data_IF_196944078824
#
_entry.id   IF_196944078824
#
_cell.length_a   1.000
_cell.length_b   1.000
_cell.length_c   1.000
_cell.angle_alpha   90.00
_cell.angle_beta   90.00
_cell.angle_gamma   90.00
#
_symmetry.space_group_name_H-M   'P 1'
#
loop_
_entity.id
_entity.type
_entity.pdbx_description
1 polymer ?
#
# COMPACT_ATOMS: atom_id res chain seq x y z
N UNK A 1 20.75 -49.02 -33.87
CA UNK A 1 20.99 -47.93 -32.36
C UNK A 1 19.89 -46.73 -32.82
N UNK A 2 18.93 -47.05 -32.16
CA UNK A 2 17.91 -46.14 -32.11
C UNK A 2 18.02 -45.37 -31.11
N UNK A 3 17.96 -43.53 -31.38
CA UNK A 3 18.43 -42.74 -31.02
C UNK A 3 17.13 -42.39 -30.61
N UNK A 4 16.63 -42.20 -28.96
CA UNK A 4 15.61 -41.86 -28.64
C UNK A 4 15.58 -40.11 -28.22
N UNK A 5 15.15 -39.26 -29.01
CA UNK A 5 15.67 -37.77 -28.51
C UNK A 5 14.44 -37.73 -27.57
N UNK A 6 14.89 -37.35 -26.10
CA UNK A 6 14.14 -36.84 -24.93
C UNK A 6 13.81 -35.52 -25.43
N UNK A 7 12.60 -34.97 -25.68
CA UNK A 7 12.28 -33.65 -25.71
C UNK A 7 11.96 -32.77 -24.49
N UNK A 8 12.70 -32.05 -23.57
CA UNK A 8 12.35 -31.13 -22.41
C UNK A 8 11.63 -30.41 -22.82
N UNK A 9 10.22 -30.45 -22.10
CA UNK A 9 9.46 -29.33 -22.49
C UNK A 9 9.51 -28.33 -20.86
N UNK A 10 10.32 -27.77 -20.43
CA UNK A 10 10.50 -27.01 -20.25
C UNK A 10 9.03 -25.77 -19.77
N UNK A 11 8.56 -26.32 -18.68
CA UNK A 11 6.96 -26.00 -18.44
C UNK A 11 7.57 -23.88 -18.11
N UNK A 12 7.08 -23.09 -18.15
CA UNK A 12 7.11 -21.51 -18.21
C UNK A 12 6.73 -21.84 -16.34
N UNK A 13 7.22 -21.93 -15.36
CA UNK A 13 7.05 -21.28 -13.95
C UNK A 13 6.53 -19.97 -13.89
N UNK A 14 5.03 -19.97 -14.38
CA UNK A 14 4.27 -18.91 -14.14
C UNK A 14 4.60 -18.50 -12.21
N UNK A 15 5.85 -17.49 -11.51
CA UNK A 15 6.07 -17.29 -10.60
C UNK A 15 4.74 -15.81 -10.12
N UNK A 16 3.70 -16.86 -9.78
CA UNK A 16 2.71 -15.45 -9.38
C UNK A 16 3.36 -14.45 -8.26
N UNK A 17 4.07 -13.51 -7.99
CA UNK A 17 4.55 -12.54 -7.54
C UNK A 17 3.29 -12.00 -7.03
N UNK A 18 2.84 -12.12 -6.05
CA UNK A 18 1.93 -11.03 -5.77
C UNK A 18 2.00 -9.65 -5.20
N UNK A 19 1.46 -8.93 -5.89
CA UNK A 19 1.74 -7.69 -6.54
C UNK A 19 1.49 -7.03 -4.74
N UNK A 20 2.16 -6.49 -4.82
CA UNK A 20 1.79 -4.99 -3.25
C UNK A 20 2.59 -4.20 -3.42
N UNK A 21 1.67 -3.13 -2.78
CA UNK A 21 2.38 -1.52 -3.15
C UNK A 21 4.14 -1.66 -2.87
N UNK A 22 4.62 -1.78 -3.93
CA UNK A 22 5.74 -1.33 -3.88
C UNK A 22 6.65 -0.87 -3.12
N UNK A 23 7.65 -1.85 -2.69
CA UNK A 23 8.67 -1.32 -1.55
C UNK A 23 8.84 0.33 -2.00
N UNK A 24 9.34 0.46 -2.71
CA UNK A 24 9.65 2.00 -2.70
C UNK A 24 8.58 3.23 -2.46
N UNK A 25 7.24 2.43 -2.62
CA UNK A 25 6.03 3.20 -2.19
C UNK A 25 5.43 3.31 -0.74
N UNK A 26 5.88 2.63 -0.41
CA UNK A 26 5.55 2.14 1.75
C UNK A 26 6.70 2.70 1.98
N UNK A 27 8.34 2.78 1.21
CA UNK A 27 8.94 3.79 1.88
C UNK A 27 8.93 5.25 1.84
N UNK A 28 8.09 5.82 0.66
CA UNK A 28 7.54 7.00 0.75
C UNK A 28 7.11 7.30 1.67
N UNK A 29 5.85 6.87 1.97
CA UNK A 29 5.05 6.75 2.72
C UNK A 29 5.80 6.94 4.38
N UNK A 30 6.44 5.97 4.32
CA UNK A 30 7.13 6.15 5.87
C UNK A 30 8.19 7.31 5.85
N UNK A 31 9.02 7.17 5.21
CA UNK A 31 9.92 8.55 4.99
C UNK A 31 9.13 9.73 5.14
N UNK A 32 7.81 10.10 4.62
CA UNK A 32 7.32 11.50 4.67
C UNK A 32 6.63 11.68 5.67
N UNK A 33 5.94 10.54 6.37
CA UNK A 33 5.74 10.50 7.68
C UNK A 33 6.18 10.90 8.92
N UNK A 34 7.89 10.25 9.07
CA UNK A 34 8.81 10.84 9.78
C UNK A 34 9.11 11.95 9.93
N UNK A 35 8.94 12.56 8.89
CA UNK A 35 9.23 14.18 9.08
C UNK A 35 8.46 15.00 10.00
N UNK A 36 6.85 14.43 9.74
CA UNK A 36 6.15 15.59 10.06
C UNK A 36 5.23 14.51 11.64
N UNK A 37 6.25 13.88 12.43
CA UNK A 37 5.56 13.22 13.92
C UNK A 37 6.10 14.65 14.68
N UNK A 38 5.28 14.87 15.56
CA UNK A 38 5.78 15.44 17.01
C UNK A 38 6.63 14.81 17.53
N UNK A 39 7.48 15.48 18.67
CA UNK A 39 8.68 15.57 19.24
C UNK A 39 8.42 14.10 20.06
N UNK A 40 7.10 14.31 20.65
CA UNK A 40 6.37 13.18 21.52
C UNK A 40 6.43 11.99 20.86
N UNK A 41 5.48 11.98 19.97
CA UNK A 41 5.68 10.62 18.82
C UNK A 41 6.97 10.15 18.49
N UNK A 42 7.76 11.02 18.19
CA UNK A 42 8.83 10.60 17.30
C UNK A 42 9.65 9.75 18.44
N UNK A 43 9.96 10.32 19.61
CA UNK A 43 10.70 9.80 21.24
C UNK A 43 9.93 8.50 20.98
N UNK A 44 8.09 8.25 21.38
CA UNK A 44 7.95 7.16 21.51
C UNK A 44 8.34 5.47 20.35
N UNK A 45 8.60 6.33 19.25
CA UNK A 45 8.29 5.59 18.34
C UNK A 45 9.73 4.93 17.98
N UNK A 46 10.53 6.08 18.30
CA UNK A 46 11.93 5.42 17.91
C UNK A 46 12.25 4.17 19.21
N UNK A 47 12.11 4.48 20.33
CA UNK A 47 12.13 3.87 21.44
C UNK A 47 11.42 2.36 21.27
N UNK A 48 10.65 2.15 20.10
CA UNK A 48 9.62 0.74 20.02
C UNK A 48 10.22 0.73 18.92
N UNK A 49 10.86 1.01 17.85
CA UNK A 49 11.42 0.83 16.61
C UNK A 49 13.03 0.16 16.72
N UNK A 50 13.33 0.66 18.17
CA UNK A 50 15.26 0.46 18.39
C UNK A 50 16.12 1.57 17.05
N UNK A 51 15.56 2.81 17.22
CA UNK A 51 16.10 3.80 16.51
C UNK A 51 15.76 3.67 14.58
N UNK A 52 15.21 2.57 14.35
CA UNK A 52 15.13 2.21 12.74
C UNK A 52 13.77 3.38 12.10
N UNK A 53 13.87 3.50 11.01
CA UNK A 53 13.06 4.67 10.79
C UNK A 53 11.52 3.80 10.17
N UNK A 54 10.83 4.80 9.90
CA UNK A 54 9.37 4.62 9.51
C UNK A 54 9.41 4.08 8.18
N UNK A 55 10.69 4.30 7.29
CA UNK A 55 10.72 4.13 6.03
C UNK A 55 11.45 2.38 6.19
N UNK A 56 12.25 1.95 6.79
CA UNK A 56 12.79 0.66 7.05
C UNK A 56 11.42 -0.34 7.56
N UNK A 57 10.82 -0.13 8.12
CA UNK A 57 9.89 -0.75 8.93
C UNK A 57 8.69 -1.10 8.08
N UNK A 58 8.59 0.42 7.17
CA UNK A 58 7.14 0.08 6.04
C UNK A 58 7.06 -1.02 5.26
N UNK A 59 7.83 -1.83 4.88
CA UNK A 59 7.78 -3.23 4.37
C UNK A 59 7.62 -4.63 4.78
N UNK A 60 7.78 -4.20 6.88
CA UNK A 60 7.47 -5.62 7.60
C UNK A 60 6.42 -6.41 7.14
N UNK A 61 5.12 -5.83 6.90
CA UNK A 61 3.94 -6.97 6.59
C UNK A 61 3.99 -7.53 5.84
N UNK A 62 4.86 -7.47 4.87
CA UNK A 62 4.76 -8.32 3.31
C UNK A 62 6.14 -9.40 3.53
N UNK A 63 7.26 -8.79 4.23
CA UNK A 63 8.05 -9.82 4.31
C UNK A 63 7.60 -10.77 5.47
N UNK A 64 6.88 -10.52 6.47
CA UNK A 64 6.14 -11.72 6.69
C UNK A 64 5.10 -12.76 6.00
N UNK A 65 4.79 -12.54 5.16
CA UNK A 65 4.03 -13.05 4.10
C UNK A 65 4.51 -14.18 3.70
N UNK A 66 6.19 -14.11 3.72
CA UNK A 66 6.66 -15.63 3.68
C UNK A 66 6.59 -16.92 4.64
N UNK A 67 5.91 -16.42 6.01
CA UNK A 67 5.99 -17.26 6.81
C UNK A 67 4.48 -17.92 7.19
N UNK A 68 4.56 -18.45 6.92
CA UNK A 68 3.08 -19.53 7.28
C UNK A 68 2.29 -19.18 8.71
N UNK A 69 3.01 -18.72 9.82
CA UNK A 69 2.41 -18.78 10.76
C UNK A 69 1.80 -17.52 10.94
N UNK A 70 1.96 -16.60 9.95
CA UNK A 70 1.64 -15.04 9.47
C UNK A 70 0.31 -15.28 8.84
N UNK A 71 -0.02 -16.02 7.82
CA UNK A 71 -0.75 -16.02 7.29
C UNK A 71 -2.32 -15.38 7.03
N UNK A 72 -2.81 -15.70 8.43
CA UNK A 72 -4.08 -14.72 9.12
C UNK A 72 -4.26 -12.92 8.74
N UNK A 73 -2.96 -12.71 8.79
CA UNK A 73 -3.07 -11.28 8.69
C UNK A 73 -2.98 -10.89 6.79
N UNK A 74 -3.14 -12.03 6.01
CA UNK A 74 -2.88 -11.68 4.19
C UNK A 74 -4.05 -10.88 3.76
N UNK A 75 -5.19 -10.86 4.95
CA UNK A 75 -6.83 -10.43 4.54
C UNK A 75 -6.40 -9.19 4.79
N UNK A 76 -5.83 -8.43 5.50
CA UNK A 76 -5.51 -7.20 6.17
C UNK A 76 -4.91 -6.11 5.26
N UNK A 77 -4.46 -6.54 4.47
CA UNK A 77 -3.54 -5.51 2.87
C UNK A 77 -4.79 -4.92 2.31
N UNK A 78 -5.86 -5.28 2.54
CA UNK A 78 -7.24 -4.49 1.33
C UNK A 78 -8.25 -4.84 1.72
N UNK A 79 -9.24 -4.18 1.11
CA UNK A 79 -10.81 -4.58 1.66
C UNK A 79 -11.18 -4.42 -0.63
N UNK A 80 -11.94 -5.92 -0.84
CA UNK A 80 -12.82 -5.26 -1.98
C UNK A 80 -13.97 -5.51 -1.94
N UNK A 81 -14.98 -4.29 -2.45
CA UNK A 81 -16.14 -4.30 -2.31
C UNK A 81 -16.49 -3.56 -4.04
N UNK A 82 -17.77 -4.00 -3.76
CA UNK A 82 -18.51 -3.51 -5.65
C UNK A 82 -18.09 -1.96 -5.26
N UNK A 83 -17.61 -1.40 -6.64
CA UNK A 83 -17.94 0.06 -7.44
C UNK A 83 -18.63 0.70 -7.09
N UNK A 84 -18.46 2.15 -6.68
CA UNK A 84 -19.76 2.64 -5.98
C UNK A 84 -20.88 2.58 -4.89
N UNK A 85 -20.50 1.97 -3.83
CA UNK A 85 -20.87 2.02 -3.08
C UNK A 85 -19.65 2.17 -1.95
N UNK A 86 -20.27 2.47 -0.71
CA UNK A 86 -19.63 2.84 0.34
C UNK A 86 -19.03 1.98 1.60
N UNK A 87 -17.59 1.79 2.17
CA UNK A 87 -17.34 0.91 2.37
C UNK A 87 -18.72 0.32 3.49
N UNK A 88 -18.97 1.26 4.55
CA UNK A 88 -20.03 1.04 5.51
C UNK A 88 -21.33 0.56 4.85
N UNK A 89 -21.58 0.41 4.00
CA UNK A 89 -22.77 -0.33 3.47
C UNK A 89 -22.21 -1.54 2.95
N UNK A 90 -20.57 -2.06 2.48
CA UNK A 90 -20.43 -3.10 2.14
C UNK A 90 -20.34 -4.06 2.98
N UNK A 91 -20.39 -5.67 2.56
CA UNK A 91 -20.38 -7.27 3.34
C UNK A 91 -18.89 -6.59 3.59
N UNK A 92 -18.51 -7.13 5.10
CA UNK A 92 -17.18 -7.34 5.75
C UNK A 92 -17.18 -8.99 5.76
N UNK A 93 -15.67 -8.71 5.91
CA UNK A 93 -15.02 -10.21 5.89
C UNK A 93 -15.04 -10.64 6.95
N UNK A 94 -15.39 -11.86 6.95
CA UNK A 94 -15.04 -12.75 8.27
C UNK A 94 -13.25 -12.64 8.59
N UNK A 95 -12.47 -12.94 8.05
CA UNK A 95 -11.25 -13.12 7.91
C UNK A 95 -10.72 -11.17 7.94
N UNK A 96 -11.38 -10.36 8.32
CA UNK A 96 -10.59 -9.31 8.35
C UNK A 96 -10.76 -8.35 7.31
N UNK A 97 -10.23 -6.93 7.63
CA UNK A 97 -9.70 -6.32 6.35
C UNK A 97 -8.58 -5.01 6.45
N UNK A 98 -8.46 -4.41 5.53
CA UNK A 98 -7.63 -3.30 6.00
C UNK A 98 -8.06 -2.23 6.80
N UNK A 99 -9.23 -1.74 7.18
CA UNK A 99 -10.08 -1.55 8.32
C UNK A 99 -10.07 -1.49 9.32
N UNK A 100 -10.21 -3.09 9.40
CA UNK A 100 -10.31 -3.35 11.07
C UNK A 100 -8.88 -3.96 11.33
N UNK A 101 -7.78 -3.87 10.48
CA UNK A 101 -6.46 -4.09 10.83
C UNK A 101 -5.71 -2.79 11.22
N UNK A 102 -6.20 -1.33 10.46
CA UNK A 102 -5.66 -0.03 10.94
C UNK A 102 -6.41 0.14 12.51
N UNK A 103 -7.85 0.17 12.40
CA UNK A 103 -8.20 -0.04 13.95
C UNK A 103 -7.29 -1.43 15.10
N UNK A 104 -7.25 -2.21 14.89
CA UNK A 104 -7.09 -3.42 15.60
C UNK A 104 -5.41 -2.47 16.10
N UNK A 105 -4.62 -2.40 14.84
CA UNK A 105 -3.42 -1.81 15.14
C UNK A 105 -3.68 -0.34 16.40
N UNK A 106 -4.35 0.35 16.10
CA UNK A 106 -4.38 1.39 16.83
C UNK A 106 -4.72 1.22 18.10
N UNK A 107 -5.37 0.47 18.66
CA UNK A 107 -6.22 0.10 20.06
C UNK A 107 -5.36 -0.52 20.52
N UNK A 108 -4.24 -1.66 19.87
CA UNK A 108 -3.53 -2.14 20.53
C UNK A 108 -2.01 -1.11 21.23
N UNK A 109 -1.83 -0.07 20.61
CA UNK A 109 -0.92 1.20 20.38
C UNK A 109 -1.27 1.97 21.17
N UNK A 110 -2.94 2.11 21.30
CA UNK A 110 -3.10 3.38 22.10
C UNK A 110 -3.60 2.20 24.03
N UNK A 111 -3.44 1.17 24.06
CA UNK A 111 -3.70 0.13 25.23
C UNK A 111 -2.42 0.11 26.38
N UNK A 112 -2.71 1.09 27.38
CA UNK A 112 -1.29 0.92 28.36
C UNK A 112 -1.13 -0.36 28.42
N UNK A 113 -2.17 -1.29 28.55
CA UNK A 113 -1.54 -2.85 29.16
C UNK A 113 -0.98 -3.76 27.68
N UNK A 114 -1.21 -3.57 26.48
CA UNK A 114 -0.46 -3.93 25.67
C UNK A 114 1.36 -4.71 25.63
N UNK A 115 1.24 -5.21 25.82
CA UNK A 115 3.06 -5.43 25.72
C UNK A 115 4.18 -4.97 24.96
N UNK A 116 5.17 -4.81 25.35
CA UNK A 116 5.75 -4.12 24.66
C UNK A 116 6.30 -4.46 23.03
N UNK A 117 5.95 -6.33 23.12
CA UNK A 117 6.58 -6.82 21.58
C UNK A 117 5.23 -6.66 20.85
N UNK A 118 4.02 -6.72 21.47
CA UNK A 118 2.40 -6.09 20.87
C UNK A 118 2.53 -5.09 19.94
N UNK A 119 3.16 -3.82 20.63
CA UNK A 119 3.18 -2.41 20.33
C UNK A 119 4.17 -2.68 19.00
N UNK A 120 5.25 -2.89 19.01
CA UNK A 120 6.53 -3.17 18.32
C UNK A 120 5.60 -3.99 16.70
N UNK A 121 5.15 -5.31 17.41
CA UNK A 121 4.58 -5.44 15.78
C UNK A 121 3.49 -4.93 15.18
N UNK A 122 2.43 -4.43 16.14
CA UNK A 122 1.30 -3.65 15.27
C UNK A 122 1.79 -2.27 15.08
N UNK A 123 2.76 -1.75 15.37
CA UNK A 123 3.31 -0.16 14.85
C UNK A 123 4.05 -1.13 13.29
N UNK A 124 4.97 -1.87 13.51
CA UNK A 124 5.26 -1.91 12.20
C UNK A 124 4.05 -2.40 10.82
N UNK A 125 3.09 -3.03 11.30
CA UNK A 125 2.14 -3.13 10.26
C UNK A 125 0.93 -2.21 10.31
N UNK A 126 0.74 -0.91 11.18
CA UNK A 126 -0.23 -0.06 11.25
C UNK A 126 0.57 0.93 9.77
N UNK A 127 2.41 1.65 9.92
CA UNK A 127 3.18 1.70 9.27
C UNK A 127 2.61 1.79 7.66
N UNK A 128 2.50 -0.12 7.44
CA UNK A 128 2.51 -1.01 6.28
C UNK A 128 0.74 -0.57 5.94
N UNK A 129 -0.17 -0.84 6.53
CA UNK A 129 -1.33 -0.46 6.25
C UNK A 129 -2.34 0.65 5.71
N UNK A 130 -1.36 1.72 6.61
CA UNK A 130 -1.36 2.86 6.12
C UNK A 130 -1.51 3.90 4.71
N UNK A 131 -0.01 2.82 4.26
CA UNK A 131 0.04 3.15 3.11
C UNK A 131 -0.59 2.52 1.94
N UNK A 132 -0.94 1.03 2.37
CA UNK A 132 -2.30 0.13 1.49
C UNK A 132 -3.29 0.65 1.29
N UNK A 133 -3.34 1.20 2.11
CA UNK A 133 -5.05 2.20 2.36
C UNK A 133 -5.15 3.40 1.10
N UNK A 134 -3.88 3.71 0.96
CA UNK A 134 -3.77 4.91 -0.47
C UNK A 134 -3.54 4.30 -1.61
N UNK A 135 -3.20 2.98 -1.81
CA UNK A 135 -3.13 2.24 -3.45
C UNK A 135 -4.39 2.08 -3.57
N UNK A 136 -4.92 2.59 -4.15
CA UNK A 136 -6.31 2.62 -5.13
C UNK A 136 -6.90 1.19 -5.40
N UNK A 137 -6.06 -0.18 -5.96
CA UNK A 137 -6.28 -1.50 -5.85
C UNK A 137 -6.39 -2.14 -4.91
N UNK A 138 -5.86 -1.61 -3.29
CA UNK A 138 -6.03 -2.44 -2.98
C UNK A 138 -7.62 -2.35 -2.29
N UNK A 139 -8.16 -1.27 -2.48
CA UNK A 139 -9.93 -1.00 -2.15
C UNK A 139 -10.19 -1.24 -3.58
N UNK A 140 -9.91 -2.09 -4.34
CA UNK A 140 -10.76 -2.41 -5.96
C UNK A 140 -11.84 -3.54 -5.89
N UNK A 141 -12.31 -3.96 -6.54
CA UNK A 141 -13.22 -4.88 -6.92
C UNK A 141 -12.93 -6.72 -6.01
N UNK A 142 -14.36 -6.86 -5.88
CA UNK A 142 -13.54 -8.39 -5.60
C UNK A 142 -13.92 -9.38 -6.87
N UNK A 143 -14.58 -9.21 -8.21
CA UNK A 143 -14.56 -10.13 -9.74
C UNK A 143 -13.38 -10.09 -10.01
N UNK A 144 -12.04 -9.47 -9.66
CA UNK A 144 -10.87 -9.27 -10.19
C UNK A 144 -10.12 -9.29 -9.20
N UNK A 145 -10.11 -9.49 -7.81
CA UNK A 145 -9.21 -9.81 -6.98
C UNK A 145 -8.68 -8.34 -6.86
N UNK A 146 -9.41 -7.11 -6.73
CA UNK A 146 -8.71 -5.65 -6.82
C UNK A 146 -7.13 -5.57 -8.34
N UNK A 147 -7.50 -6.21 -9.56
CA UNK A 147 -6.83 -5.86 -10.69
C UNK A 147 -6.38 -6.89 -11.12
N UNK A 148 -5.95 -7.69 -9.92
CA UNK A 148 -4.96 -8.69 -9.91
C UNK A 148 -5.21 -10.02 -11.05
N UNK A 149 -6.82 -10.07 -11.66
CA UNK A 149 -7.12 -10.75 -12.71
C UNK A 149 -6.89 -10.18 -13.53
N UNK A 150 -7.11 -9.00 -14.48
CA UNK A 150 -6.89 -7.53 -15.24
C UNK A 150 -5.37 -7.77 -15.94
N UNK A 151 -5.19 -8.60 -16.75
CA UNK A 151 -3.90 -9.19 -17.51
C UNK A 151 -3.39 -8.05 -18.71
N UNK A 152 -2.87 -6.82 -18.31
CA UNK A 152 -1.97 -6.13 -19.68
C UNK A 152 -0.45 -6.33 -19.62
N UNK A 153 -0.32 -5.08 -20.54
CA UNK A 153 1.44 -4.99 -20.75
C UNK A 153 2.10 -4.01 -20.12
N UNK A 154 2.84 -4.03 -19.25
CA UNK A 154 4.26 -2.77 -19.10
C UNK A 154 4.81 -2.57 -20.05
N UNK A 155 5.44 -1.58 -21.03
CA UNK A 155 5.69 -1.56 -22.52
C UNK A 155 5.81 -3.38 -23.04
N UNK A 156 6.76 -3.94 -23.14
CA UNK A 156 6.24 -5.47 -23.62
C UNK A 156 6.55 -6.33 -22.13
N UNK A 157 6.62 -5.99 -21.19
CA UNK A 157 6.50 -7.16 -20.42
C UNK A 157 4.73 -7.55 -19.88
N UNK A 158 4.30 -8.56 -19.87
CA UNK A 158 3.39 -8.98 -19.05
C UNK A 158 3.33 -8.41 -17.44
N UNK A 159 1.87 -8.14 -17.18
CA UNK A 159 1.68 -7.47 -15.92
C UNK A 159 0.48 -7.33 -15.87
N UNK A 160 -0.55 -6.69 -14.66
CA UNK A 160 -1.56 -7.12 -14.19
C UNK A 160 -1.83 -5.37 -13.96
N UNK A 161 -3.17 -4.89 -13.60
CA UNK A 161 -3.10 -3.78 -13.32
C UNK A 161 -3.24 -3.58 -12.29
N UNK A 162 -3.16 -4.44 -10.92
CA UNK A 162 -2.68 -4.42 -9.71
C UNK A 162 -1.51 -3.86 -9.96
N UNK A 163 -0.48 -4.63 -10.47
CA UNK A 163 1.22 -4.45 -10.25
C UNK A 163 1.41 -3.24 -11.01
N UNK A 164 0.70 -2.90 -11.75
CA UNK A 164 1.19 -1.79 -12.71
C UNK A 164 0.64 -0.61 -11.72
N UNK A 165 -0.32 0.01 -10.89
CA UNK A 165 0.06 0.82 -9.69
C UNK A 165 0.38 0.64 -8.41
N UNK A 166 0.74 -0.86 -8.16
CA UNK A 166 1.76 -1.07 -6.92
C UNK A 166 2.97 -0.82 -6.97
N UNK A 167 3.59 -0.83 -8.54
CA UNK A 167 4.86 -0.71 -8.60
C UNK A 167 5.46 -0.34 -10.01
N UNK A 168 4.77 -0.68 -10.88
CA UNK A 168 5.38 -0.35 -12.00
C UNK A 168 5.29 1.14 -12.61
N UNK A 169 4.18 1.86 -11.83
CA UNK A 169 4.37 3.64 -12.11
C UNK A 169 5.36 4.23 -11.52
N UNK A 170 5.35 3.50 -10.16
CA UNK A 170 6.53 4.23 -9.06
C UNK A 170 7.66 3.92 -9.57
N UNK A 171 8.17 2.74 -9.85
CA UNK A 171 9.50 2.16 -10.24
C UNK A 171 9.99 3.06 -11.75
N UNK A 172 8.91 2.82 -13.20
CA UNK A 172 9.58 3.69 -13.88
C UNK A 172 9.71 5.10 -13.61
N UNK A 173 9.17 5.99 -12.67
CA UNK A 173 9.35 7.49 -12.40
C UNK A 173 10.98 7.36 -12.29
N UNK A 174 11.75 6.39 -11.75
CA UNK A 174 13.32 5.93 -11.63
C UNK A 174 13.67 6.67 -10.29
N UNK A 175 13.11 7.36 -9.29
CA UNK A 175 13.76 8.07 -7.93
C UNK A 175 14.03 6.92 -7.07
N UNK A 176 15.05 7.31 -6.45
CA UNK A 176 15.44 6.80 -5.34
C UNK A 176 13.99 7.26 -3.91
N UNK A 177 13.57 6.49 -3.01
CA UNK A 177 12.42 6.52 -2.37
C UNK A 177 12.83 8.32 -1.13
N UNK A 178 14.09 8.33 -1.02
CA UNK A 178 14.61 9.63 -0.21
C UNK A 178 13.88 10.48 -0.67
N UNK A 179 14.47 10.48 -2.38
CA UNK A 179 13.95 11.75 -3.19
C UNK A 179 12.88 11.54 -3.76
N UNK A 180 12.33 11.09 -3.58
CA UNK A 180 10.48 10.54 -4.19
C UNK A 180 9.89 11.92 -3.08
N UNK A 181 10.05 11.11 -1.88
CA UNK A 181 9.47 11.36 -0.25
C UNK A 181 10.29 12.91 -0.46
N UNK A 182 11.22 13.80 -0.36
CA UNK A 182 11.38 15.19 -0.62
C UNK A 182 11.07 15.75 -1.52
N UNK A 183 10.73 15.46 -2.77
CA UNK A 183 9.71 16.33 -3.84
C UNK A 183 8.40 16.16 -3.41
N UNK A 184 8.13 15.28 -3.16
CA UNK A 184 6.45 14.92 -2.54
C UNK A 184 6.17 16.30 -1.36
N UNK A 185 7.27 16.30 -0.14
CA UNK A 185 7.07 16.83 0.35
C UNK A 185 7.06 18.49 0.40
N UNK A 186 7.95 18.53 -0.28
CA UNK A 186 8.35 20.22 -0.89
C UNK A 186 7.09 20.54 -1.49
N UNK A 187 6.53 20.14 -2.29
CA UNK A 187 5.25 20.60 -2.87
C UNK A 187 4.53 20.62 -2.45
N UNK A 188 4.08 20.65 -1.20
CA UNK A 188 2.79 21.11 -0.39
C UNK A 188 3.42 21.71 0.65
N UNK A 189 2.40 22.84 1.08
CA UNK A 189 2.40 23.59 1.94
C UNK A 189 1.95 23.11 3.14
N UNK A 190 2.02 23.77 4.71
CA UNK A 190 1.26 23.70 5.83
C UNK A 190 -0.08 23.73 5.93
N UNK A 191 -0.81 24.65 4.99
CA UNK A 191 -2.26 24.76 4.87
C UNK A 191 -3.12 23.58 3.78
N UNK A 192 -2.40 23.35 3.44
CA UNK A 192 -3.09 22.00 2.21
C UNK A 192 -2.27 20.71 2.93
N UNK A 193 -1.08 20.27 3.61
CA UNK A 193 -0.89 19.08 4.81
C UNK A 193 -2.09 19.16 5.46
N UNK A 194 -2.82 19.93 5.97
CA UNK A 194 -3.76 20.10 7.13
C UNK A 194 -5.40 19.14 6.30
N UNK A 195 -5.12 19.62 4.92
CA UNK A 195 -6.25 19.72 4.00
C UNK A 195 -6.47 18.13 3.88
N UNK A 196 -5.27 17.61 3.41
CA UNK A 196 -5.08 16.14 3.14
C UNK A 196 -4.91 15.25 4.23
N UNK A 197 -4.99 15.98 5.66
CA UNK A 197 -5.14 14.54 6.57
C UNK A 197 -6.71 15.08 7.48
N UNK A 198 -7.55 15.60 6.82
CA UNK A 198 -8.70 15.89 6.93
C UNK A 198 -9.65 14.39 6.74
N UNK A 199 -10.81 14.02 7.43
CA UNK A 199 -11.45 12.79 7.59
C UNK A 199 -10.34 11.63 8.40
N UNK A 200 -10.97 10.52 8.21
CA UNK A 200 -10.93 9.17 8.80
C UNK A 200 -10.32 7.92 7.84
N UNK A 201 -10.33 6.91 8.54
CA UNK A 201 -9.90 5.64 7.85
C UNK A 201 -11.12 5.20 6.95
N UNK A 202 -12.52 5.76 7.26
CA UNK A 202 -13.54 5.65 6.14
C UNK A 202 -13.32 6.35 5.14
N UNK A 203 -13.69 7.79 5.61
CA UNK A 203 -13.09 8.82 4.21
C UNK A 203 -12.32 8.57 3.32
N UNK A 204 -10.56 7.46 3.79
CA UNK A 204 -9.77 7.81 2.73
C UNK A 204 -9.99 6.80 2.55
N UNK A 205 -10.71 5.42 2.78
CA UNK A 205 -11.10 4.21 1.80
C UNK A 205 -11.39 4.36 0.72
N UNK A 206 -12.60 5.07 1.06
CA UNK A 206 -13.53 5.65 0.03
C UNK A 206 -13.22 6.78 -1.18
N UNK A 207 -12.30 7.44 -0.77
CA UNK A 207 -11.66 7.96 -1.60
C UNK A 207 -10.37 7.26 -2.57
N UNK A 208 -9.78 6.28 -1.66
CA UNK A 208 -9.05 5.27 -2.31
C UNK A 208 -10.02 4.54 -3.74
N UNK A 209 -11.33 3.94 -2.77
CA UNK A 209 -12.11 3.16 -3.71
C UNK A 209 -12.92 3.95 -5.19
N UNK A 210 -13.12 5.27 -4.99
CA UNK A 210 -13.55 6.27 -5.91
C UNK A 210 -11.99 6.57 -6.78
N UNK A 211 -11.08 6.45 -6.82
CA UNK A 211 -10.09 6.45 -7.62
C UNK A 211 -9.94 5.29 -8.60
N UNK A 212 -9.87 3.86 -7.58
CA UNK A 212 -9.96 2.69 -8.01
C UNK A 212 -10.50 2.61 -9.41
N UNK A 213 -12.33 2.70 -8.87
CA UNK A 213 -13.05 3.13 -9.92
C UNK A 213 -12.72 3.95 -11.66
N UNK A 214 -12.14 5.28 -11.50
CA UNK A 214 -11.54 5.55 -12.75
C UNK A 214 -10.34 5.01 -13.03
N UNK A 215 -9.68 3.90 -12.32
CA UNK A 215 -8.36 3.02 -13.03
C UNK A 215 -9.12 1.76 -13.51
N UNK A 216 -10.06 1.34 -13.08
CA UNK A 216 -10.95 0.17 -13.70
C UNK A 216 -11.46 0.96 -15.21
N UNK A 217 -12.07 2.55 -15.33
CA UNK A 217 -11.94 2.87 -16.64
C UNK A 217 -10.69 2.96 -17.63
N UNK A 218 -9.90 3.16 -16.89
CA UNK A 218 -8.69 3.51 -17.70
C UNK A 218 -8.26 2.38 -18.36
N UNK A 219 -8.44 1.39 -18.19
CA UNK A 219 -7.83 0.31 -19.45
C UNK A 219 -8.68 -1.04 -19.95
N UNK A 220 -8.01 -1.45 -20.76
CA UNK A 220 -8.82 -2.95 -21.62
C UNK A 220 -8.33 -4.03 -21.21
N UNK A 221 -8.33 -5.42 -20.78
CA UNK A 221 -7.90 -6.48 -20.91
C UNK A 221 -7.14 -6.65 -22.04
N UNK A 222 -5.54 -6.66 -22.12
CA UNK A 222 -4.64 -6.83 -22.74
C UNK A 222 -3.98 -6.16 -22.89
N UNK A 223 -4.52 -4.48 -22.99
CA UNK A 223 -3.75 -3.37 -23.48
C UNK A 223 -2.46 -2.89 -22.87
N UNK A 224 -2.12 -2.43 -24.00
CA UNK A 224 -0.25 -2.52 -23.45
C UNK A 224 -0.02 -0.67 -22.92
N UNK A 225 0.46 -1.01 -21.80
CA UNK A 225 0.42 0.82 -21.51
C UNK A 225 2.10 0.79 -21.49
N UNK A 226 2.47 2.18 -21.68
CA UNK A 226 3.70 2.92 -21.36
C UNK A 226 3.76 4.37 -21.24
N UNK A 227 4.39 4.93 -21.69
CA UNK A 227 4.40 6.13 -21.53
C UNK A 227 3.73 7.10 -21.29
N UNK A 228 2.51 7.55 -22.23
CA UNK A 228 1.22 8.32 -22.20
C UNK A 228 0.69 7.83 -20.38
N UNK A 229 0.89 6.43 -20.48
CA UNK A 229 -0.37 5.81 -19.17
C UNK A 229 0.89 6.24 -17.76
N UNK A 230 1.91 6.48 -17.82
CA UNK A 230 2.92 6.99 -17.04
C UNK A 230 2.42 8.60 -16.83
N UNK A 231 2.70 9.09 -17.59
CA UNK A 231 2.76 10.54 -17.76
C UNK A 231 1.14 10.84 -17.48
N UNK A 232 0.13 10.49 -17.85
CA UNK A 232 -1.35 11.07 -17.48
C UNK A 232 -1.45 10.23 -15.25
N UNK A 233 -1.08 9.26 -15.45
CA UNK A 233 -1.59 8.57 -14.21
C UNK A 233 -0.19 9.16 -12.78
N UNK A 234 0.65 9.27 -13.18
CA UNK A 234 2.06 9.72 -12.22
C UNK A 234 1.18 10.60 -11.38
N UNK A 235 0.76 11.73 -11.73
CA UNK A 235 0.20 12.88 -11.05
C UNK A 235 -1.13 12.05 -9.61
N UNK A 236 -1.40 11.39 -9.71
CA UNK A 236 -2.32 10.29 -8.98
C UNK A 236 -2.10 9.81 -7.82
N UNK A 237 -0.42 8.62 -8.60
CA UNK A 237 -0.14 8.23 -7.83
C UNK A 237 1.49 9.00 -6.22
N UNK A 238 1.85 9.73 -7.03
CA UNK A 238 2.42 11.09 -6.24
C UNK A 238 1.25 11.47 -4.95
N UNK A 239 -0.20 11.89 -5.57
CA UNK A 239 -0.79 12.54 -4.71
C UNK A 239 -1.24 11.74 -3.40
N UNK A 240 -1.23 10.18 -4.10
CA UNK A 240 -1.26 8.94 -3.11
C UNK A 240 -0.69 8.83 -2.26
N UNK A 241 0.18 8.77 -3.02
CA UNK A 241 1.78 8.80 -2.04
C UNK A 241 1.93 10.03 -0.62
N UNK A 242 1.91 11.30 -1.03
CA UNK A 242 1.74 11.87 -0.29
C UNK A 242 0.16 11.77 1.37
N UNK A 243 -0.80 11.82 0.75
CA UNK A 243 -1.80 11.55 1.39
C UNK A 243 -1.84 10.27 2.44
N UNK A 244 -0.81 9.30 2.08
CA UNK A 244 -0.52 8.07 2.74
C UNK A 244 0.56 8.73 3.91
N UNK A 245 1.86 9.69 3.33
CA UNK A 245 2.38 9.96 4.58
C UNK A 245 2.03 10.90 5.58
N UNK A 246 1.33 11.92 5.00
CA UNK A 246 0.59 12.77 5.94
C UNK A 246 0.06 12.28 6.90
N UNK A 247 -1.16 11.59 6.37
CA UNK A 247 -2.21 10.67 7.18
C UNK A 247 -1.47 9.41 8.29
N UNK A 248 -0.47 8.73 7.81
CA UNK A 248 0.34 8.16 8.89
C UNK A 248 0.93 9.06 9.77
N UNK A 249 1.34 10.15 9.36
CA UNK A 249 1.71 11.04 10.26
C UNK A 249 0.73 11.50 11.36
N UNK A 250 -0.39 11.75 10.80
CA UNK A 250 -1.29 12.22 11.74
C UNK A 250 -1.95 11.52 12.85
N UNK A 251 -1.92 9.79 12.02
CA UNK A 251 -2.72 8.74 12.68
C UNK A 251 -1.25 8.33 13.99
N UNK A 252 -0.63 8.37 13.48
CA UNK A 252 0.49 8.42 15.09
C UNK A 252 1.36 9.50 15.88
N UNK A 253 0.75 10.64 15.40
CA UNK A 253 0.93 11.68 16.53
C UNK A 253 -0.22 11.41 17.44
N UNK A 254 -1.82 10.97 16.54
CA UNK A 254 -2.78 11.07 17.54
C UNK A 254 -2.63 9.74 18.54
N UNK A 255 -1.98 8.78 18.24
CA UNK A 255 -1.72 7.92 19.34
C UNK A 255 -0.95 7.93 20.20
N UNK A 256 0.50 8.85 19.75
CA UNK A 256 1.81 8.85 20.62
C UNK A 256 1.27 10.49 21.38
N UNK A 257 0.19 10.94 21.35
CA UNK A 257 0.15 12.49 21.91
C UNK A 257 0.20 12.86 23.43
#
# INVERSE_FOLDING_TARGET
MRFLLILFLALPTICSANAIWGKTGHRVTGQIAEKHLTRKAKKAINKLLDGHSLAFVSTYADEIKSDRAYSSYSPWHYVNYALGTRYQDAPKSEFGDIVMAIETCTNVLKNPNSSQEDKIFHLKLLVHFIGDLHQPMHAGRSADKGGNDIQLQWFDQGTNLHRVWDSNLIDYYNMGYVELANELDRSIDKKERKQLQQGDVYDWLDESHEFAATIYSSVEVGEKLGYSYAYEYNGLVFSQLQKGGFRLAKVLNDIFS
#
